data_IF_963884522267
#
_entry.id   IF_963884522267
#
_cell.length_a   1.000
_cell.length_b   1.000
_cell.length_c   1.000
_cell.angle_alpha   90.00
_cell.angle_beta   90.00
_cell.angle_gamma   90.00
#
_symmetry.space_group_name_H-M   'P 1'
#
loop_
_entity.id
_entity.type
_entity.pdbx_description
1 polymer ?
#
# COMPACT_ATOMS: atom_id res chain seq x y z
N UNK A 1 -4.19 -2.68 15.51
CA UNK A 1 -3.18 -1.87 15.06
C UNK A 1 -3.43 -0.34 16.48
N UNK A 2 -2.77 0.38 17.17
CA UNK A 2 -2.84 1.69 17.85
C UNK A 2 -1.96 2.45 17.26
N UNK A 3 -2.33 3.27 16.08
CA UNK A 3 -1.96 4.87 16.33
C UNK A 3 -0.93 4.88 15.55
N UNK A 4 -0.60 3.51 14.51
CA UNK A 4 0.81 3.28 14.09
C UNK A 4 1.26 4.01 13.03
N UNK A 5 2.43 4.76 12.20
CA UNK A 5 2.81 5.43 11.23
C UNK A 5 2.75 4.68 9.86
N UNK A 6 2.71 3.73 10.07
CA UNK A 6 2.74 2.68 8.73
C UNK A 6 2.40 1.17 8.79
N UNK A 7 0.89 0.97 8.70
CA UNK A 7 0.09 0.13 8.97
C UNK A 7 0.11 -1.24 7.91
N UNK A 8 0.18 -0.59 6.68
CA UNK A 8 0.16 -1.95 5.67
C UNK A 8 1.44 -1.25 4.45
N UNK A 9 2.80 -1.90 4.37
CA UNK A 9 3.32 -1.65 3.28
C UNK A 9 3.90 -3.12 2.71
N UNK A 10 3.79 -2.68 1.05
CA UNK A 10 4.81 -3.35 0.10
C UNK A 10 5.49 -2.32 -0.53
N UNK A 11 6.70 -2.31 -0.30
CA UNK A 11 7.55 -1.36 -1.27
C UNK A 11 8.51 -2.27 -1.49
N UNK A 12 8.54 -1.79 -3.07
CA UNK A 12 9.33 -2.49 -3.79
C UNK A 12 10.58 -1.47 -4.26
N UNK A 13 10.16 -0.53 -4.03
CA UNK A 13 11.26 0.64 -4.63
C UNK A 13 12.26 0.66 -3.39
N UNK A 14 12.03 0.06 -1.88
CA UNK A 14 12.76 0.39 -1.38
C UNK A 14 14.60 0.49 -0.93
N UNK A 15 14.50 1.56 -0.35
CA UNK A 15 15.98 2.09 -1.16
C UNK A 15 16.56 3.00 0.53
N UNK A 16 17.01 2.12 1.52
CA UNK A 16 17.57 2.72 2.75
C UNK A 16 18.75 3.61 2.45
N UNK A 17 18.86 4.73 3.25
CA UNK A 17 20.14 5.93 2.49
C UNK A 17 20.56 6.07 1.30
N UNK A 18 19.55 6.26 0.37
CA UNK A 18 19.37 6.86 -0.85
C UNK A 18 20.47 6.29 -2.01
N UNK A 19 21.52 4.86 -1.41
CA UNK A 19 22.87 4.27 -1.88
C UNK A 19 21.84 3.19 -3.23
N UNK A 20 20.78 2.89 -3.47
CA UNK A 20 20.69 2.47 -4.65
C UNK A 20 20.31 3.16 -5.76
N UNK A 21 20.65 2.16 -7.12
CA UNK A 21 20.02 2.81 -8.53
C UNK A 21 18.85 2.96 -8.67
N UNK A 22 17.89 4.04 -8.62
CA UNK A 22 16.70 4.17 -8.68
C UNK A 22 15.69 4.13 -9.83
N UNK A 23 16.52 4.43 -10.79
CA UNK A 23 16.85 3.87 -12.48
C UNK A 23 16.50 2.04 -12.45
N UNK A 24 17.23 1.58 -11.96
CA UNK A 24 16.82 0.04 -11.75
C UNK A 24 15.60 -0.21 -10.93
N UNK A 25 14.46 -1.40 -11.57
CA UNK A 25 13.40 -1.46 -10.79
C UNK A 25 14.19 -2.95 -10.05
N UNK A 26 13.28 -3.11 -9.22
CA UNK A 26 13.50 -4.80 -8.20
C UNK A 26 12.96 -5.61 -8.90
N UNK A 27 13.97 -6.84 -8.70
CA UNK A 27 13.72 -7.85 -9.88
C UNK A 27 12.70 -9.02 -9.22
N UNK A 28 12.32 -8.85 -7.72
CA UNK A 28 11.67 -9.62 -7.04
C UNK A 28 10.41 -9.72 -7.39
N UNK A 29 9.44 -10.95 -7.35
CA UNK A 29 8.54 -11.15 -7.52
C UNK A 29 7.48 -11.43 -6.59
N UNK A 30 6.76 -10.55 -5.48
CA UNK A 30 5.90 -10.73 -5.16
C UNK A 30 4.86 -11.45 -5.31
N UNK A 31 4.15 -12.54 -4.73
CA UNK A 31 2.57 -12.50 -5.36
C UNK A 31 2.19 -13.54 -4.27
N UNK A 32 0.92 -13.90 -4.30
CA UNK A 32 0.03 -14.76 -3.53
C UNK A 32 0.06 -13.96 -2.00
N UNK A 33 -0.04 -12.64 -1.88
CA UNK A 33 -0.26 -11.82 -1.08
C UNK A 33 -1.90 -11.98 -0.45
N UNK A 34 -2.17 -12.39 1.02
CA UNK A 34 -3.57 -12.04 1.09
C UNK A 34 -3.25 -11.17 2.74
N UNK A 35 -3.99 -9.90 2.68
CA UNK A 35 -3.71 -9.09 3.86
C UNK A 35 -5.58 -8.63 4.40
N UNK A 36 -5.46 -9.29 5.31
CA UNK A 36 -7.28 -9.60 5.57
C UNK A 36 -6.77 -9.26 6.88
N UNK A 37 -8.02 -8.93 7.14
CA UNK A 37 -8.86 -8.53 8.94
C UNK A 37 -8.07 -7.91 9.50
N UNK A 38 -7.57 -6.67 9.11
CA UNK A 38 -6.24 -5.59 9.27
C UNK A 38 -7.19 -4.32 10.20
N UNK A 39 -7.09 -4.11 11.49
CA UNK A 39 -8.29 -2.91 11.93
C UNK A 39 -7.34 -2.26 12.99
N UNK A 40 -7.54 -0.85 12.85
CA UNK A 40 -7.19 0.02 14.03
C UNK A 40 -6.83 1.57 13.59
N UNK A 41 -6.18 2.20 13.96
CA UNK A 41 -5.80 3.80 14.40
C UNK A 41 -4.48 3.80 13.45
N UNK A 42 -4.24 4.71 12.88
CA UNK A 42 -2.77 5.17 12.38
C UNK A 42 -2.40 7.11 12.18
N UNK A 43 -1.25 7.23 12.56
CA UNK A 43 -0.91 8.63 12.96
C UNK A 43 -0.30 9.36 11.58
N UNK A 44 -0.26 8.52 10.60
CA UNK A 44 -0.05 8.99 8.49
C UNK A 44 -1.10 8.94 8.20
N UNK A 45 -1.19 9.88 7.65
CA UNK A 45 -2.37 9.88 6.46
C UNK A 45 -2.06 9.33 5.41
N UNK A 46 -0.88 8.55 4.81
CA UNK A 46 -0.55 7.56 3.74
C UNK A 46 -0.93 6.06 4.60
N UNK A 47 -2.22 5.16 4.80
CA UNK A 47 -2.26 4.32 5.62
C UNK A 47 -1.94 3.04 5.09
N UNK A 48 -2.12 2.66 3.39
CA UNK A 48 -1.78 1.79 2.66
C UNK A 48 -1.07 1.79 1.66
N UNK A 49 0.67 1.47 1.62
CA UNK A 49 1.24 2.08 0.72
C UNK A 49 1.73 0.63 -0.30
N UNK A 50 0.93 0.16 -1.53
CA UNK A 50 1.54 -1.09 -1.87
C UNK A 50 2.45 -0.28 -3.44
N UNK A 51 3.56 -0.29 -3.31
CA UNK A 51 4.50 0.11 -4.01
C UNK A 51 5.25 -1.25 -4.95
N UNK A 52 4.72 -1.59 -6.17
CA UNK A 52 5.64 -2.70 -6.69
C UNK A 52 6.39 -2.35 -7.52
N UNK A 53 7.18 -3.14 -8.08
CA UNK A 53 8.26 -3.02 -9.16
C UNK A 53 7.54 -2.88 -10.78
N UNK A 54 7.83 -1.91 -11.21
CA UNK A 54 7.39 -1.99 -12.91
C UNK A 54 7.54 -2.87 -13.28
N UNK A 55 8.89 -3.72 -13.20
CA UNK A 55 9.65 -4.32 -14.07
C UNK A 55 9.02 -6.07 -13.85
N UNK A 56 8.54 -6.15 -12.18
CA UNK A 56 8.13 -7.73 -11.58
C UNK A 56 6.46 -6.90 -10.84
N UNK A 57 5.78 -6.50 -11.45
CA UNK A 57 4.67 -6.48 -10.54
C UNK A 57 3.93 -7.31 -9.54
N UNK A 58 3.47 -6.71 -8.58
CA UNK A 58 2.40 -7.62 -7.88
C UNK A 58 1.11 -8.26 -8.36
N UNK A 59 1.41 -9.60 -8.16
CA UNK A 59 0.47 -10.55 -8.47
C UNK A 59 -0.72 -11.18 -7.60
N UNK A 60 -1.74 -11.44 -7.80
CA UNK A 60 -2.64 -12.41 -7.21
C UNK A 60 -2.85 -11.77 -5.39
N UNK A 61 -2.47 -10.26 -5.29
CA UNK A 61 -2.65 -9.70 -3.91
C UNK A 61 -3.95 -9.63 -3.34
N UNK A 62 -4.87 -10.44 -2.48
CA UNK A 62 -6.32 -10.10 -2.10
C UNK A 62 -6.06 -9.32 -0.97
N UNK A 63 -7.26 -8.18 -0.88
CA UNK A 63 -7.17 -7.08 -0.19
C UNK A 63 -8.36 -7.23 0.82
N UNK A 64 -8.39 -7.42 2.23
CA UNK A 64 -9.88 -7.96 2.54
C UNK A 64 -10.11 -7.62 3.62
N UNK A 65 -11.56 -7.01 4.40
CA UNK A 65 -11.96 -6.29 5.35
C UNK A 65 -11.21 -5.61 6.16
N UNK A 66 -10.38 -4.65 5.25
CA UNK A 66 -9.90 -3.58 6.02
C UNK A 66 -10.66 -2.05 7.11
N UNK A 67 -9.80 -1.90 8.01
CA UNK A 67 -10.72 -0.92 8.60
C UNK A 67 -9.32 -0.37 9.50
N UNK A 68 -9.04 0.98 8.77
CA UNK A 68 -8.02 1.97 9.47
C UNK A 68 -8.80 3.54 9.82
N UNK A 69 -8.43 4.04 10.89
CA UNK A 69 -8.91 5.19 10.90
C UNK A 69 -7.75 6.17 10.79
N UNK A 70 -7.44 7.40 10.28
CA UNK A 70 -6.19 8.40 10.18
C UNK A 70 -7.38 9.17 11.59
N UNK A 71 -6.00 9.50 12.92
CA UNK A 71 -6.14 10.12 14.05
C UNK A 71 -5.47 11.63 13.84
N UNK A 72 -4.58 11.88 12.77
CA UNK A 72 -3.91 12.89 12.77
C UNK A 72 -4.90 13.93 11.82
N UNK A 73 -4.70 14.93 11.77
CA UNK A 73 -5.34 16.19 11.03
C UNK A 73 -4.71 17.00 9.92
N UNK A 74 -4.06 16.34 9.02
CA UNK A 74 -2.77 16.64 7.32
C UNK A 74 -4.02 16.63 6.75
N UNK A 75 -5.24 15.64 6.92
CA UNK A 75 -5.84 15.61 5.68
C UNK A 75 -7.06 14.40 5.76
N UNK A 76 -7.48 14.13 4.73
CA UNK A 76 -8.16 12.46 4.91
C UNK A 76 -7.10 11.29 4.65
N UNK A 77 -7.88 10.23 4.88
CA UNK A 77 -6.78 9.19 4.85
C UNK A 77 -6.57 8.81 3.83
N UNK A 78 -5.51 8.69 3.12
CA UNK A 78 -4.73 8.00 1.99
C UNK A 78 -4.22 6.83 1.62
N UNK A 79 -4.49 6.19 0.11
CA UNK A 79 -3.87 5.03 -0.62
C UNK A 79 -3.15 5.02 -1.11
N UNK A 80 -2.24 4.70 -1.37
CA UNK A 80 -1.05 4.75 -2.57
C UNK A 80 -0.55 3.17 -3.18
N UNK A 81 -0.86 3.02 -4.68
CA UNK A 81 -1.13 1.83 -5.34
C UNK A 81 0.02 1.81 -6.66
N UNK A 82 0.62 1.29 -6.60
CA UNK A 82 1.53 1.10 -8.13
C UNK A 82 2.10 -0.34 -8.64
N UNK A 83 1.69 -0.60 -9.96
CA UNK A 83 2.04 -1.88 -10.46
C UNK A 83 1.32 -2.92 -9.98
N UNK A 84 0.06 -2.61 -8.78
CA UNK A 84 -0.35 -3.59 -8.29
C UNK A 84 -1.86 -3.72 -8.74
N UNK A 85 -2.59 -4.72 -8.73
CA UNK A 85 -4.18 -4.68 -8.86
C UNK A 85 -4.70 -5.69 -8.11
N UNK A 86 -5.38 -5.33 -6.65
CA UNK A 86 -5.70 -6.24 -5.72
C UNK A 86 -7.15 -6.69 -6.18
N UNK A 87 -7.16 -8.26 -5.67
CA UNK A 87 -8.75 -8.73 -5.38
C UNK A 87 -9.06 -8.18 -4.20
N UNK A 88 -10.27 -7.09 -4.32
CA UNK A 88 -11.24 -6.70 -2.83
C UNK A 88 -12.13 -7.65 -2.57
N UNK A 89 -12.22 -8.19 -1.27
CA UNK A 89 -13.28 -8.89 -0.41
C UNK A 89 -13.44 -8.31 0.44
N UNK A 90 -15.05 -7.93 0.92
CA UNK A 90 -15.67 -7.76 1.54
C UNK A 90 -15.40 -6.05 2.10
N UNK A 91 -15.41 -5.74 3.87
CA UNK A 91 -14.73 -4.00 3.67
C UNK A 91 -13.95 -3.75 3.22
N UNK A 92 -13.59 -1.95 2.89
CA UNK A 92 -12.22 -1.85 2.25
C UNK A 92 -12.50 -0.29 3.27
N UNK A 93 -11.99 0.21 4.24
CA UNK A 93 -12.31 1.32 5.19
C UNK A 93 -10.33 1.67 6.02
N UNK A 94 -9.81 2.69 4.72
CA UNK A 94 -10.24 3.57 3.90
C UNK A 94 -10.42 2.72 2.29
N UNK A 95 -10.79 3.53 1.44
CA UNK A 95 -10.84 2.82 0.34
C UNK A 95 -9.53 2.64 -0.50
N UNK A 96 -9.48 1.47 -0.56
CA UNK A 96 -7.75 0.95 -1.11
C UNK A 96 -7.17 1.04 -2.61
N UNK A 97 -6.79 1.57 -2.77
CA UNK A 97 -6.20 1.79 -4.33
C UNK A 97 -7.55 2.37 -5.56
N UNK A 98 -8.04 3.48 -4.83
CA UNK A 98 -9.32 4.19 -5.66
C UNK A 98 -9.33 5.17 -6.33
N UNK A 99 -7.98 5.63 -6.30
CA UNK A 99 -7.26 6.53 -6.97
C UNK A 99 -6.58 6.15 -8.55
N UNK A 100 -7.42 6.01 -9.25
CA UNK A 100 -6.63 5.96 -10.78
C UNK A 100 -5.74 7.06 -10.82
N UNK A 101 -4.34 6.90 -10.54
CA UNK A 101 -3.22 7.49 -11.00
C UNK A 101 -3.41 8.16 -12.08
N UNK A 102 -3.25 9.59 -12.18
CA UNK A 102 -3.47 10.50 -13.31
C UNK A 102 -2.14 10.25 -14.12
N UNK A 103 -2.23 9.42 -15.30
CA UNK A 103 -1.54 9.36 -16.41
C UNK A 103 -0.66 10.41 -17.06
N UNK A 104 0.61 10.71 -16.74
CA UNK A 104 1.23 11.61 -17.02
C UNK A 104 2.41 11.17 -17.76
#
# INVERSE_FOLDING_TARGET
>A
MDNVSNPIIIDQEYCPHNLCKRDRPSFIKISKVNLKNIRGTTNSEEAVTLLCSKLKPCENVVVGDIDLKYNGNRGPITTKCVNVQPTFVGKQNPPICATAAPSV
#
